data_IF_750211299003
#
_entry.id   IF_750211299003
#
_cell.length_a   1.000
_cell.length_b   1.000
_cell.length_c   1.000
_cell.angle_alpha   90.00
_cell.angle_beta   90.00
_cell.angle_gamma   90.00
#
_symmetry.space_group_name_H-M   'P 1'
#
loop_
_entity.id
_entity.type
_entity.pdbx_description
1 polymer ?
#
# COMPACT_ATOMS: atom_id res chain seq x y z
N UNK A 1 -20.91 -10.72 -31.89
CA UNK A 1 -19.88 -12.09 -30.78
C UNK A 1 -18.77 -12.60 -31.40
N UNK A 2 -18.21 -12.70 -32.06
CA UNK A 2 -16.96 -13.12 -32.13
C UNK A 2 -15.43 -12.33 -32.29
N UNK A 3 -15.98 -11.03 -32.69
CA UNK A 3 -15.19 -9.47 -32.48
C UNK A 3 -14.80 -9.50 -31.23
N UNK A 4 -16.19 -8.87 -30.95
CA UNK A 4 -16.47 -8.73 -29.18
C UNK A 4 -15.11 -9.45 -28.10
N UNK A 5 -16.01 -10.95 -28.37
CA UNK A 5 -15.02 -11.77 -27.30
C UNK A 5 -13.29 -11.93 -27.81
N UNK A 6 -13.24 -11.22 -28.86
CA UNK A 6 -11.84 -10.93 -29.02
C UNK A 6 -10.78 -10.01 -28.61
N UNK A 7 -12.14 -8.98 -28.29
CA UNK A 7 -11.85 -8.24 -28.06
C UNK A 7 -11.64 -8.11 -26.53
N UNK A 8 -12.67 -8.16 -25.79
CA UNK A 8 -12.39 -8.74 -24.62
C UNK A 8 -11.90 -9.44 -23.91
N UNK A 9 -11.41 -10.37 -25.05
CA UNK A 9 -9.72 -11.38 -24.78
C UNK A 9 -8.19 -10.47 -24.68
N UNK A 10 -8.33 -9.39 -25.73
CA UNK A 10 -7.34 -8.91 -25.59
C UNK A 10 -7.04 -8.04 -24.79
N UNK A 11 -8.15 -7.64 -24.29
CA UNK A 11 -8.49 -6.23 -23.26
C UNK A 11 -8.33 -6.78 -22.02
N UNK A 12 -8.75 -7.65 -21.46
CA UNK A 12 -8.82 -8.74 -20.11
C UNK A 12 -7.55 -9.20 -19.63
N UNK A 13 -6.77 -9.81 -20.75
CA UNK A 13 -6.03 -10.35 -20.83
C UNK A 13 -4.80 -9.77 -20.66
N UNK A 14 -4.18 -8.51 -21.02
CA UNK A 14 -3.43 -7.23 -21.24
C UNK A 14 -3.65 -6.45 -19.58
N UNK A 15 -4.55 -6.49 -19.26
CA UNK A 15 -5.10 -5.79 -17.80
C UNK A 15 -4.46 -6.73 -16.51
N UNK A 16 -5.03 -8.33 -16.97
CA UNK A 16 -4.58 -9.25 -16.09
C UNK A 16 -3.18 -9.30 -15.63
N UNK A 17 -2.51 -9.67 -17.11
CA UNK A 17 -0.69 -9.04 -16.61
C UNK A 17 -0.22 -7.84 -16.38
N UNK A 18 -0.69 -6.98 -16.68
CA UNK A 18 -0.72 -5.37 -16.26
C UNK A 18 -0.66 -4.95 -14.84
N UNK A 19 -1.95 -5.72 -14.09
CA UNK A 19 -2.21 -5.64 -12.96
C UNK A 19 -1.43 -6.65 -11.69
N UNK A 20 -1.11 -7.76 -12.43
CA UNK A 20 -0.42 -9.08 -11.33
C UNK A 20 0.87 -8.86 -12.29
N UNK A 21 1.55 -7.77 -13.13
CA UNK A 21 3.14 -7.34 -12.60
C UNK A 21 3.20 -6.44 -11.43
N UNK A 22 2.01 -5.41 -11.76
CA UNK A 22 2.63 -4.31 -11.03
C UNK A 22 2.45 -4.71 -9.51
N UNK A 23 1.49 -5.88 -8.99
CA UNK A 23 1.27 -6.46 -7.76
C UNK A 23 2.57 -7.44 -7.01
N UNK A 24 3.42 -7.87 -8.59
CA UNK A 24 4.12 -9.05 -8.23
C UNK A 24 5.93 -7.92 -8.05
N UNK A 25 5.75 -6.59 -8.44
CA UNK A 25 6.64 -5.71 -8.44
C UNK A 25 6.95 -5.39 -6.67
N UNK A 26 5.74 -5.69 -6.00
CA UNK A 26 5.49 -4.89 -4.92
C UNK A 26 4.52 -5.64 -4.28
N UNK A 27 5.19 -7.56 -4.10
CA UNK A 27 3.96 -8.19 -3.21
C UNK A 27 4.02 -8.20 -1.96
N UNK A 28 4.68 -7.31 -0.98
CA UNK A 28 4.59 -7.05 0.31
C UNK A 28 3.43 -5.87 0.86
N UNK A 29 3.72 -5.27 -0.07
CA UNK A 29 2.68 -3.93 -0.10
C UNK A 29 1.13 -4.76 -0.67
N UNK A 30 1.14 -5.21 -1.40
CA UNK A 30 -0.46 -5.87 -1.41
C UNK A 30 -0.42 -7.42 -0.52
N UNK A 31 0.78 -7.81 -0.12
CA UNK A 31 0.58 -8.58 1.50
C UNK A 31 -0.64 -7.53 2.20
N UNK A 32 0.25 -6.77 2.63
CA UNK A 32 -0.42 -5.81 3.88
C UNK A 32 -1.52 -5.43 3.87
N UNK A 33 -1.93 -5.26 2.49
CA UNK A 33 -3.64 -5.26 2.03
C UNK A 33 -4.28 -6.54 2.33
N UNK A 34 -3.92 -7.32 1.87
CA UNK A 34 -4.35 -8.68 2.74
C UNK A 34 -4.54 -8.90 3.66
N UNK A 35 -4.05 -8.47 4.87
CA UNK A 35 -3.80 -8.65 6.07
C UNK A 35 -4.76 -7.98 6.88
N UNK A 36 -5.11 -6.42 6.37
CA UNK A 36 -6.55 -5.37 6.43
C UNK A 36 -7.16 -6.24 5.82
N UNK A 37 -7.78 -6.60 4.92
CA UNK A 37 -8.77 -7.88 4.70
C UNK A 37 -8.82 -8.92 5.50
N UNK A 38 -8.05 -9.40 6.43
CA UNK A 38 -8.23 -10.58 6.86
C UNK A 38 -8.55 -9.99 8.33
N UNK A 39 -8.45 -9.18 8.50
CA UNK A 39 -8.53 -8.56 10.22
C UNK A 39 -10.22 -8.91 10.61
N UNK A 40 -10.12 -8.58 12.36
CA UNK A 40 -11.43 -9.06 12.29
C UNK A 40 -12.44 -8.12 11.86
N UNK A 41 -12.36 -6.69 11.53
CA UNK A 41 -13.19 -5.65 11.04
C UNK A 41 -13.73 -5.91 9.84
N UNK A 42 -12.74 -6.91 8.97
CA UNK A 42 -13.01 -7.02 7.29
C UNK A 42 -13.69 -8.51 7.14
N UNK A 43 -12.87 -9.30 6.66
CA UNK A 43 -13.61 -10.98 6.74
C UNK A 43 -13.39 -11.61 8.04
N UNK A 44 -13.00 -11.01 9.21
CA UNK A 44 -12.68 -12.20 10.24
C UNK A 44 -12.17 -13.17 10.06
N UNK A 45 -11.01 -13.43 9.83
CA UNK A 45 -10.20 -14.44 9.33
C UNK A 45 -8.52 -14.17 9.59
N UNK A 46 -8.53 -13.68 10.97
CA UNK A 46 -7.20 -13.60 11.14
C UNK A 46 -6.01 -14.25 11.02
N UNK A 47 -6.37 -16.19 10.82
CA UNK A 47 -5.48 -17.10 10.49
C UNK A 47 -5.00 -16.78 8.97
N UNK A 48 -4.95 -16.50 8.13
CA UNK A 48 -4.29 -16.15 6.73
C UNK A 48 -3.72 -14.99 6.84
N UNK A 49 -3.41 -14.17 8.29
CA UNK A 49 -2.47 -13.14 8.17
C UNK A 49 -1.18 -13.02 7.58
N UNK A 50 -0.91 -14.34 8.74
CA UNK A 50 0.66 -15.13 8.52
C UNK A 50 0.77 -15.54 7.72
N UNK A 51 -0.07 -15.98 6.55
CA UNK A 51 0.28 -15.91 5.34
C UNK A 51 0.06 -14.85 4.07
N UNK A 52 -0.42 -13.88 4.20
CA UNK A 52 -0.67 -12.66 3.38
C UNK A 52 0.44 -12.73 2.27
N UNK A 53 1.74 -12.29 2.36
CA UNK A 53 2.68 -12.12 1.39
C UNK A 53 2.71 -13.73 0.88
N UNK A 54 2.84 -14.90 1.00
CA UNK A 54 2.96 -16.04 0.39
C UNK A 54 1.37 -15.89 -0.69
N UNK A 55 0.32 -15.71 0.19
CA UNK A 55 -0.95 -15.61 -0.63
C UNK A 55 -0.99 -14.41 -2.04
N UNK A 56 -0.75 -13.22 -1.46
CA UNK A 56 -0.47 -12.47 -2.90
C UNK A 56 0.48 -12.29 -3.80
N UNK A 57 1.66 -13.39 -3.42
CA UNK A 57 2.60 -13.65 -4.51
C UNK A 57 1.31 -14.32 -5.29
N UNK A 58 0.73 -15.45 -5.23
CA UNK A 58 0.37 -16.80 -5.31
C UNK A 58 -0.89 -16.48 -6.47
N UNK A 59 -1.45 -14.80 -5.95
CA UNK A 59 -2.61 -14.39 -6.86
C UNK A 59 -1.97 -13.51 -7.69
N UNK A 60 -0.52 -13.26 -7.65
CA UNK A 60 -0.37 -12.05 -8.36
C UNK A 60 0.31 -13.27 -10.00
N UNK A 61 1.11 -14.38 -9.79
CA UNK A 61 1.89 -15.28 -10.70
C UNK A 61 0.09 -15.99 -11.08
N UNK A 62 -0.77 -15.95 -10.37
CA UNK A 62 -2.01 -16.41 -10.77
C UNK A 62 -2.81 -15.77 -12.10
N UNK A 63 -2.98 -14.77 -11.26
CA UNK A 63 -3.38 -13.34 -12.31
C UNK A 63 -2.49 -12.83 -13.65
N UNK A 64 -1.17 -12.58 -13.83
CA UNK A 64 -0.44 -12.67 -14.76
C UNK A 64 -0.72 -14.11 -16.05
N UNK A 65 -0.50 -15.72 -15.00
CA UNK A 65 -0.75 -16.95 -16.06
C UNK A 65 -2.06 -17.04 -16.28
N UNK A 66 -3.26 -16.35 -15.87
CA UNK A 66 -4.21 -16.50 -16.23
C UNK A 66 -4.90 -15.09 -17.18
N UNK A 67 -3.65 -14.39 -17.42
CA UNK A 67 -3.92 -13.14 -18.23
C UNK A 67 -2.98 -14.10 -20.08
N UNK A 68 -1.69 -14.78 -19.55
CA UNK A 68 -0.97 -15.21 -20.38
C UNK A 68 -2.32 -16.16 -21.27
N UNK A 69 -2.77 -17.47 -20.13
CA UNK A 69 -3.49 -18.32 -21.14
C UNK A 69 -4.92 -17.74 -21.97
N UNK A 70 -5.24 -16.82 -21.18
CA UNK A 70 -7.00 -15.83 -22.00
C UNK A 70 -6.02 -15.64 -23.57
N UNK A 71 -4.87 -14.75 -23.58
CA UNK A 71 -4.29 -14.01 -24.88
C UNK A 71 -3.95 -15.18 -25.72
N UNK A 72 -3.05 -16.68 -24.98
CA UNK A 72 -2.82 -17.34 -26.46
C UNK A 72 -3.94 -18.21 -26.42
N UNK A 73 -4.99 -18.17 -25.86
CA UNK A 73 -6.26 -18.99 -26.09
C UNK A 73 -5.98 -20.44 -25.76
N UNK A 74 -5.44 -20.69 -24.59
CA UNK A 74 -5.34 -22.27 -24.12
C UNK A 74 -6.40 -22.72 -23.20
N UNK A 75 -6.76 -23.73 -22.45
CA UNK A 75 -7.21 -23.94 -21.35
C UNK A 75 -8.49 -23.21 -21.02
N UNK A 76 -9.30 -22.54 -22.27
CA UNK A 76 -10.09 -21.45 -22.22
C UNK A 76 -11.41 -22.24 -20.99
N UNK A 77 -11.41 -23.40 -21.13
CA UNK A 77 -12.56 -24.14 -19.85
C UNK A 77 -12.08 -23.74 -18.87
N UNK A 78 -10.74 -23.60 -18.38
CA UNK A 78 -10.30 -23.42 -16.98
C UNK A 78 -9.89 -22.00 -16.69
N UNK A 79 -9.48 -21.06 -18.15
CA UNK A 79 -8.88 -19.65 -17.71
C UNK A 79 -10.19 -18.93 -17.86
N UNK A 80 -11.75 -18.98 -18.53
CA UNK A 80 -13.01 -18.27 -18.05
C UNK A 80 -13.65 -18.85 -17.15
N UNK A 81 -13.95 -19.85 -16.04
CA UNK A 81 -14.18 -20.04 -15.13
C UNK A 81 -12.83 -19.74 -13.37
N UNK A 82 -11.93 -19.78 -13.57
CA UNK A 82 -11.09 -18.72 -12.50
C UNK A 82 -11.22 -17.41 -12.96
N UNK A 83 -11.18 -16.93 -14.24
CA UNK A 83 -11.47 -15.54 -14.29
C UNK A 83 -12.46 -15.15 -13.39
N UNK A 84 -13.08 -15.73 -14.05
CA UNK A 84 -14.95 -15.50 -13.51
C UNK A 84 -15.00 -15.72 -11.69
N UNK A 85 -14.46 -16.56 -11.09
CA UNK A 85 -14.09 -16.67 -9.75
C UNK A 85 -13.37 -15.68 -9.21
N UNK A 86 -12.00 -15.46 -9.85
CA UNK A 86 -11.39 -14.01 -9.24
C UNK A 86 -11.86 -13.18 -9.21
N UNK A 87 -12.98 -12.47 -10.45
CA UNK A 87 -13.79 -10.97 -10.89
C UNK A 87 -14.71 -11.03 -9.68
N UNK A 88 -15.51 -12.16 -9.26
CA UNK A 88 -16.41 -11.89 -8.46
C UNK A 88 -15.93 -11.97 -7.02
N UNK A 89 -14.99 -12.31 -6.69
CA UNK A 89 -14.01 -12.22 -5.10
C UNK A 89 -13.91 -10.62 -5.29
N UNK A 90 -12.75 -10.75 -6.25
CA UNK A 90 -12.21 -8.88 -6.21
C UNK A 90 -13.77 -7.98 -6.34
N UNK A 91 -14.49 -8.19 -7.06
CA UNK A 91 -16.09 -7.38 -6.97
C UNK A 91 -16.76 -7.46 -5.50
N UNK A 92 -16.37 -8.35 -4.99
CA UNK A 92 -17.23 -8.12 -3.80
C UNK A 92 -17.02 -7.47 -2.52
N UNK A 93 -14.70 -7.70 -2.68
CA UNK A 93 -14.16 -6.98 -2.01
C UNK A 93 -13.92 -5.75 -2.08
N UNK A 94 -14.26 -4.93 -3.38
CA UNK A 94 -13.99 -4.10 -3.94
C UNK A 94 -15.59 -3.09 -3.53
N UNK A 95 -16.68 -3.55 -3.66
CA UNK A 95 -17.63 -3.39 -3.03
C UNK A 95 -18.00 -3.34 -1.45
N UNK A 96 -17.83 -4.01 -0.83
CA UNK A 96 -17.68 -4.24 0.66
C UNK A 96 -16.50 -2.52 1.12
N UNK A 97 -15.41 -2.68 0.59
CA UNK A 97 -14.57 -1.58 0.70
C UNK A 97 -15.23 -0.08 0.62
N UNK A 98 -16.18 -0.06 -0.57
CA UNK A 98 -17.07 1.15 -0.72
C UNK A 98 -17.77 1.52 0.15
N UNK A 99 -18.66 0.47 0.73
CA UNK A 99 -20.03 0.63 1.57
C UNK A 99 -19.48 1.16 2.67
N UNK A 100 -18.09 0.51 3.49
CA UNK A 100 -17.73 0.02 4.50
C UNK A 100 -16.80 1.30 5.04
N UNK A 101 -15.95 1.69 3.94
CA UNK A 101 -14.72 2.50 4.34
C UNK A 101 -13.81 2.08 4.93
N UNK A 102 -13.59 0.46 5.19
CA UNK A 102 -12.59 0.01 5.95
C UNK A 102 -11.28 -0.19 5.24
N UNK A 103 -10.85 -0.04 4.08
CA UNK A 103 -9.84 -0.38 3.48
C UNK A 103 -9.53 1.06 2.37
N UNK A 104 -8.61 1.82 2.59
CA UNK A 104 -8.55 3.17 1.56
C UNK A 104 -7.98 3.12 0.17
N UNK A 105 -7.60 1.66 -0.31
CA UNK A 105 -6.77 0.95 -1.56
C UNK A 105 -7.55 -0.33 -1.80
N UNK A 106 -8.24 -1.04 -2.87
CA UNK A 106 -8.26 -1.77 -3.28
C UNK A 106 -6.87 -2.76 -3.62
N UNK A 107 -5.65 -2.22 -3.68
CA UNK A 107 -4.39 -2.92 -4.24
C UNK A 107 -4.75 -3.38 -5.40
N UNK A 108 -5.68 -3.63 -6.41
CA UNK A 108 -5.71 -3.87 -7.76
C UNK A 108 -4.87 -3.33 -8.76
N UNK A 109 -3.90 -2.46 -8.63
CA UNK A 109 -2.89 -2.31 -9.43
C UNK A 109 -1.79 -1.41 -8.84
N UNK A 110 -1.83 -1.93 -7.13
CA UNK A 110 -0.83 -1.55 -6.15
C UNK A 110 -0.73 0.05 -6.08
N UNK A 111 0.67 0.63 -5.55
CA UNK A 111 0.70 1.98 -5.64
C UNK A 111 1.00 2.68 -7.35
N UNK A 112 0.99 2.27 -8.40
CA UNK A 112 1.35 2.71 -9.52
C UNK A 112 -0.02 3.26 -10.43
N UNK A 113 -1.11 3.29 -9.62
CA UNK A 113 -2.63 3.61 -10.10
C UNK A 113 -2.93 3.68 -8.91
N UNK A 114 -2.83 4.49 -8.00
CA UNK A 114 -4.25 4.54 -6.72
C UNK A 114 -5.69 4.81 -7.01
N UNK A 115 -6.42 4.27 -7.05
CA UNK A 115 -8.12 4.12 -7.38
C UNK A 115 -9.03 4.66 -6.33
N UNK A 116 -9.47 5.56 -6.01
CA UNK A 116 -10.53 5.68 -5.33
C UNK A 116 -11.49 4.32 -5.28
N UNK A 117 -12.01 4.08 -3.74
CA UNK A 117 -12.43 3.19 -3.71
C UNK A 117 -13.94 2.36 -4.71
N UNK A 118 -15.04 3.76 -5.63
CA UNK A 118 -15.65 3.61 -6.21
C UNK A 118 -15.02 3.26 -7.00
N UNK A 119 -13.90 4.26 -7.73
CA UNK A 119 -13.02 4.31 -8.88
C UNK A 119 -12.92 2.49 -9.33
N UNK A 120 -12.27 1.64 -8.53
CA UNK A 120 -11.97 0.53 -8.08
C UNK A 120 -13.18 -0.53 -8.41
N UNK A 121 -14.45 -0.38 -7.62
CA UNK A 121 -15.73 -1.63 -7.75
C UNK A 121 -16.12 -0.93 -9.10
N UNK A 122 -16.54 0.31 -9.92
CA UNK A 122 -16.65 0.40 -11.01
C UNK A 122 -16.05 -0.20 -12.25
N UNK A 123 -14.36 -0.33 -12.51
CA UNK A 123 -13.66 -1.25 -12.96
C UNK A 123 -14.07 -2.43 -12.74
N UNK A 124 -14.31 -2.74 -11.52
CA UNK A 124 -14.06 -4.55 -11.48
C UNK A 124 -15.70 -4.78 -12.14
N UNK A 125 -16.86 -4.13 -12.29
CA UNK A 125 -17.98 -4.14 -12.75
C UNK A 125 -17.90 -4.71 -14.09
N UNK A 126 -16.89 -3.65 -14.98
CA UNK A 126 -17.07 -3.31 -16.07
C UNK A 126 -15.58 -4.51 -16.52
N UNK A 127 -14.74 -5.03 -15.90
CA UNK A 127 -14.21 -6.23 -16.10
C UNK A 127 -15.22 -7.44 -16.13
N UNK A 128 -15.58 -7.67 -15.01
CA UNK A 128 -16.39 -8.58 -15.27
C UNK A 128 -18.09 -8.85 -16.03
N UNK A 129 -18.56 -7.94 -16.56
CA UNK A 129 -18.98 -7.68 -17.91
C UNK A 129 -18.03 -7.96 -19.23
N UNK A 130 -17.25 -7.97 -19.04
CA UNK A 130 -16.26 -8.43 -20.06
C UNK A 130 -15.83 -9.78 -19.88
N UNK A 131 -15.25 -10.05 -18.93
CA UNK A 131 -15.39 -11.42 -18.49
C UNK A 131 -16.54 -13.02 -18.93
N UNK A 132 -17.82 -12.46 -18.42
CA UNK A 132 -19.29 -12.58 -19.09
C UNK A 132 -19.46 -13.01 -20.38
N UNK A 133 -19.00 -11.70 -21.24
CA UNK A 133 -18.46 -12.03 -22.44
C UNK A 133 -17.57 -12.82 -23.03
N UNK A 134 -16.31 -13.05 -22.60
CA UNK A 134 -15.76 -14.12 -22.66
C UNK A 134 -15.75 -15.38 -22.32
N UNK A 135 -16.89 -15.44 -21.12
CA UNK A 135 -16.57 -16.79 -20.47
C UNK A 135 -17.82 -17.84 -21.27
N UNK A 136 -19.05 -16.88 -21.48
CA UNK A 136 -20.36 -17.43 -22.83
C UNK A 136 -19.84 -17.71 -24.11
N UNK A 137 -18.76 -16.51 -24.24
CA UNK A 137 -18.20 -16.82 -25.67
C UNK A 137 -16.89 -17.57 -25.83
N UNK A 138 -16.66 -18.40 -24.93
CA UNK A 138 -15.66 -19.13 -24.90
C UNK A 138 -15.43 -19.93 -25.75
N UNK A 139 -16.67 -20.88 -26.80
CA UNK A 139 -16.10 -20.78 -27.72
C UNK A 139 -15.82 -20.55 -28.96
N UNK A 140 -15.62 -19.28 -29.19
CA UNK A 140 -14.92 -18.27 -30.03
C UNK A 140 -13.54 -18.07 -29.64
N UNK A 141 -13.00 -18.70 -28.66
CA UNK A 141 -11.67 -18.52 -28.07
C UNK A 141 -10.16 -19.52 -28.95
N UNK A 142 -9.71 -19.64 -30.38
CA UNK A 142 -8.76 -20.75 -30.34
C UNK A 142 -7.80 -20.15 -30.13
N UNK A 143 -6.87 -21.00 -30.25
CA UNK A 143 -5.40 -21.32 -29.51
C UNK A 143 -4.80 -20.25 -30.85
N UNK A 144 -4.21 -19.43 -30.45
CA UNK A 144 -3.01 -18.38 -31.49
C UNK A 144 -1.69 -19.48 -32.21
N UNK A 145 -0.97 -20.33 -30.98
CA UNK A 145 0.10 -20.96 -31.29
C UNK A 145 -0.14 -21.95 -31.12
N UNK A 146 0.73 -23.51 -31.41
CA UNK A 146 0.46 -24.67 -31.20
C UNK A 146 0.46 -24.75 -29.54
N UNK A 147 -0.07 -26.21 -28.69
CA UNK A 147 -0.45 -26.52 -27.57
C UNK A 147 1.15 -26.41 -26.62
N UNK A 148 2.14 -26.78 -27.62
CA UNK A 148 3.58 -27.03 -26.73
C UNK A 148 4.65 -26.04 -26.84
N UNK A 149 3.89 -25.13 -27.71
CA UNK A 149 5.01 -23.02 -27.34
C UNK A 149 4.19 -22.63 -26.54
N UNK A 150 2.69 -22.48 -26.51
CA UNK A 150 2.07 -21.81 -25.63
C UNK A 150 2.57 -22.68 -24.38
N UNK A 151 2.40 -23.55 -23.74
CA UNK A 151 3.38 -24.16 -22.54
C UNK A 151 4.37 -23.48 -22.55
N UNK A 152 5.49 -23.76 -23.41
CA UNK A 152 6.67 -23.30 -23.26
C UNK A 152 6.96 -22.39 -23.02
N UNK A 153 6.19 -21.21 -23.39
CA UNK A 153 6.04 -19.90 -23.35
C UNK A 153 5.58 -19.39 -21.71
N UNK A 154 4.00 -19.71 -21.13
CA UNK A 154 3.53 -20.13 -19.82
C UNK A 154 4.73 -20.61 -18.87
N UNK A 155 5.71 -21.73 -18.96
CA UNK A 155 6.61 -22.18 -18.26
C UNK A 155 7.98 -20.89 -17.82
N UNK A 156 7.99 -20.69 -19.13
CA UNK A 156 9.05 -19.07 -18.99
C UNK A 156 8.53 -17.99 -18.48
N UNK A 157 7.37 -17.52 -19.24
CA UNK A 157 6.57 -16.61 -17.64
C UNK A 157 6.58 -17.06 -15.67
N UNK A 158 6.21 -18.47 -16.10
CA UNK A 158 6.54 -18.83 -14.40
C UNK A 158 7.71 -18.84 -14.19
N UNK A 159 8.62 -18.42 -14.65
CA UNK A 159 9.88 -18.80 -14.04
C UNK A 159 10.87 -17.35 -13.93
N UNK A 160 10.16 -16.84 -15.02
CA UNK A 160 10.33 -15.33 -14.71
C UNK A 160 9.54 -14.63 -13.36
N UNK A 161 8.37 -14.72 -13.08
CA UNK A 161 7.65 -14.45 -11.98
C UNK A 161 8.51 -15.11 -10.87
N UNK A 162 8.78 -16.27 -10.65
CA UNK A 162 9.56 -16.90 -9.39
C UNK A 162 10.92 -15.82 -8.99
N UNK A 163 11.71 -15.50 -10.32
CA UNK A 163 12.89 -14.97 -10.48
C UNK A 163 12.00 -13.39 -9.99
N UNK A 164 11.57 -12.53 -10.40
CA UNK A 164 10.79 -11.27 -9.53
C UNK A 164 10.36 -11.40 -8.72
N UNK A 165 9.74 -12.78 -7.87
CA UNK A 165 9.17 -12.41 -6.33
C UNK A 165 10.77 -12.89 -5.81
N UNK A 166 11.64 -13.76 -5.93
CA UNK A 166 13.04 -13.93 -5.52
C UNK A 166 13.59 -12.27 -5.44
N UNK A 167 14.13 -11.94 -6.00
CA UNK A 167 14.48 -10.87 -6.22
C UNK A 167 13.90 -9.46 -5.24
N UNK A 168 12.59 -9.02 -5.74
CA UNK A 168 11.61 -8.25 -4.63
C UNK A 168 11.20 -8.70 -3.61
N UNK A 169 11.92 -9.91 -2.64
CA UNK A 169 11.70 -10.31 -1.41
C UNK A 169 12.87 -10.07 -0.67
N UNK A 170 14.21 -10.10 -1.78
CA UNK A 170 15.39 -9.50 -0.99
C UNK A 170 16.05 -8.36 -1.69
N UNK A 171 15.43 -7.89 -2.16
CA UNK A 171 15.46 -6.66 -2.69
C UNK A 171 14.87 -5.62 -2.61
N UNK A 172 15.00 -4.49 -2.93
CA UNK A 172 14.00 -3.30 -2.99
C UNK A 172 12.96 -3.51 -4.47
N UNK A 173 11.81 -3.02 -4.51
CA UNK A 173 11.55 -3.39 -5.93
C UNK A 173 11.95 -2.24 -6.64
N UNK A 174 12.15 -3.07 -8.26
CA UNK A 174 12.24 -2.95 -9.29
C UNK A 174 12.07 -1.07 -10.12
N UNK A 175 10.76 -1.10 -9.52
CA UNK A 175 10.24 0.36 -10.04
C UNK A 175 9.61 0.50 -8.38
N UNK A 176 10.03 1.75 -8.12
CA UNK A 176 9.50 2.65 -6.80
C UNK A 176 7.99 3.67 -7.32
N UNK A 177 6.81 3.13 -7.13
CA UNK A 177 5.80 3.93 -7.46
C UNK A 177 5.21 4.61 -6.57
N UNK A 178 5.77 4.71 -4.92
CA UNK A 178 5.40 5.35 -3.55
C UNK A 178 5.88 6.75 -3.70
N UNK A 179 5.14 7.23 -2.95
CA UNK A 179 5.74 9.08 -2.49
C UNK A 179 7.17 9.26 -2.30
N UNK A 180 7.70 8.28 -1.73
CA UNK A 180 9.37 8.45 -1.26
C UNK A 180 10.02 7.68 -2.20
N UNK A 181 9.58 7.83 -3.21
CA UNK A 181 10.95 7.40 -4.55
C UNK A 181 11.96 8.40 -4.48
N UNK A 182 13.38 7.91 -4.89
CA UNK A 182 14.53 9.03 -4.90
C UNK A 182 14.25 10.02 -5.50
N UNK A 183 14.37 10.88 -5.05
CA UNK A 183 14.85 12.50 -5.90
C UNK A 183 13.51 13.47 -4.90
N UNK A 184 12.51 12.38 -4.19
CA UNK A 184 11.42 13.45 -3.38
C UNK A 184 12.44 13.99 -2.44
N UNK A 185 12.02 15.46 -2.29
CA UNK A 185 11.62 16.41 -1.17
C UNK A 185 10.59 15.54 0.15
N UNK A 186 10.98 15.57 1.04
CA UNK A 186 9.92 14.82 2.31
C UNK A 186 9.26 16.49 2.57
N UNK A 187 9.72 17.52 3.23
CA UNK A 187 9.50 18.88 3.96
C UNK A 187 8.40 18.70 2.37
N UNK A 188 9.17 19.15 1.03
CA UNK A 188 8.28 19.93 -0.05
C UNK A 188 6.94 18.48 0.15
N UNK A 189 7.06 17.41 0.35
CA UNK A 189 5.80 16.32 -0.14
C UNK A 189 4.71 16.47 1.28
N UNK A 190 5.45 17.01 2.26
CA UNK A 190 4.45 17.38 3.57
C UNK A 190 3.75 19.01 3.48
N UNK A 191 3.70 19.72 2.66
CA UNK A 191 3.22 20.88 2.22
C UNK A 191 1.70 20.54 2.35
N UNK A 192 1.31 21.37 3.24
CA UNK A 192 -0.52 21.60 3.09
C UNK A 192 -1.12 21.87 1.81
N UNK A 193 -2.42 22.16 1.57
CA UNK A 193 -3.03 22.64 1.11
C UNK A 193 -3.30 23.87 0.79
N UNK A 194 -3.09 24.72 2.52
CA UNK A 194 -3.37 26.47 2.58
C UNK A 194 -1.44 26.47 2.06
N UNK A 195 -0.23 25.98 2.50
CA UNK A 195 0.40 26.38 2.03
C UNK A 195 1.00 26.45 0.59
N UNK A 196 0.32 26.00 -0.16
CA UNK A 196 -0.01 25.59 -1.38
C UNK A 196 -0.73 26.53 -2.57
N UNK A 197 -1.78 27.31 -1.37
CA UNK A 197 -2.53 28.13 -1.63
C UNK A 197 -3.77 26.98 -3.07
N UNK A 198 -3.82 25.64 -2.62
CA UNK A 198 -4.64 25.03 -2.85
C UNK A 198 -6.08 24.60 -1.92
N UNK A 199 -7.48 24.10 -2.47
CA UNK A 199 -8.56 23.71 -1.45
C UNK A 199 -7.81 22.45 -1.25
N UNK A 200 -7.66 22.45 0.30
CA UNK A 200 -7.47 21.09 1.10
C UNK A 200 -9.18 20.43 1.28
N UNK A 201 -8.97 19.09 1.93
CA UNK A 201 -10.56 18.63 2.37
C UNK A 201 -11.53 19.13 2.98
N UNK A 202 -12.39 19.12 2.10
CA UNK A 202 -13.40 19.77 3.01
C UNK A 202 -14.66 18.88 3.59
N UNK A 203 -14.54 18.63 4.84
CA UNK A 203 -15.11 17.50 5.68
C UNK A 203 -16.75 18.35 6.45
N UNK A 204 -17.34 17.88 6.43
CA UNK A 204 -18.87 18.11 7.52
C UNK A 204 -19.13 17.28 8.04
N UNK A 205 -19.46 17.85 9.46
CA UNK A 205 -19.94 17.45 10.20
C UNK A 205 -21.52 17.18 10.05
N UNK A 206 -21.60 15.72 10.40
CA UNK A 206 -23.15 15.17 10.70
C UNK A 206 -23.49 14.99 11.89
N UNK A 207 -24.14 15.89 12.54
CA UNK A 207 -24.86 15.95 13.80
C UNK A 207 -25.52 14.85 14.02
N UNK A 208 -25.60 13.96 14.69
CA UNK A 208 -26.90 13.12 15.30
C UNK A 208 -28.01 13.26 16.13
N UNK A 209 -28.97 13.41 16.26
CA UNK A 209 -30.00 14.20 17.02
C UNK A 209 -31.09 13.26 17.25
N UNK A 210 -30.82 13.21 18.84
CA UNK A 210 -32.29 12.24 19.38
C UNK A 210 -33.69 12.79 20.02
N UNK A 211 -34.73 12.52 19.75
CA UNK A 211 -35.86 13.39 20.05
C UNK A 211 -35.79 12.76 21.47
N UNK A 212 -36.62 13.61 22.27
CA UNK A 212 -36.53 13.35 23.74
C UNK A 212 -38.13 12.65 24.15
N UNK A 213 -38.97 13.18 23.47
CA UNK A 213 -40.28 12.64 23.45
C UNK A 213 -40.72 11.73 22.52
N UNK A 214 -40.22 11.75 21.68
CA UNK A 214 -40.36 10.39 20.23
C UNK A 214 -39.23 9.13 20.39
N UNK A 215 -38.33 9.47 20.86
CA UNK A 215 -37.11 8.75 20.50
C UNK A 215 -36.55 8.44 19.51
N UNK A 216 -36.79 9.22 18.60
CA UNK A 216 -36.67 9.27 17.02
C UNK A 216 -35.08 9.92 16.66
N UNK A 217 -34.34 8.96 16.11
CA UNK A 217 -32.99 9.94 16.03
C UNK A 217 -32.59 10.10 14.42
N UNK A 218 -32.33 11.48 13.87
CA UNK A 218 -32.10 11.92 12.46
C UNK A 218 -30.69 11.89 12.73
N UNK A 219 -29.98 11.95 11.65
CA UNK A 219 -28.82 12.60 11.39
C UNK A 219 -28.92 14.42 10.22
N UNK A 220 -28.37 15.41 10.86
CA UNK A 220 -28.54 17.06 10.07
C UNK A 220 -26.96 16.67 10.19
N UNK A 221 -26.84 17.83 8.31
CA UNK A 221 -25.55 18.35 8.40
C UNK A 221 -25.50 19.70 9.12
N UNK A 222 -23.91 20.13 9.20
CA UNK A 222 -23.64 20.96 9.82
C UNK A 222 -23.91 22.36 9.11
N UNK A 223 -24.76 22.89 8.28
CA UNK A 223 -25.37 23.72 7.22
C UNK A 223 -27.11 23.50 7.84
N UNK A 224 -27.30 22.44 8.08
CA UNK A 224 -28.76 22.34 8.26
C UNK A 224 -29.38 22.71 10.12
N UNK A 225 -27.97 22.04 10.51
CA UNK A 225 -28.04 22.42 11.80
C UNK A 225 -27.76 23.98 12.72
N UNK A 226 -26.78 24.41 11.58
CA UNK A 226 -26.78 26.21 11.99
C UNK A 226 -28.09 26.84 11.04
N UNK A 227 -28.55 26.27 9.96
CA UNK A 227 -29.53 27.03 9.53
C UNK A 227 -31.04 26.92 10.07
N UNK A 228 -31.27 25.83 10.57
CA UNK A 228 -32.35 25.13 11.43
C UNK A 228 -32.33 25.98 12.77
N UNK A 229 -31.13 26.26 13.27
CA UNK A 229 -30.80 26.72 14.77
C UNK A 229 -31.35 25.17 15.33
N UNK A 230 -30.77 23.65 15.20
CA UNK A 230 -31.26 22.87 16.16
C UNK A 230 -30.45 22.57 17.69
N UNK A 231 -29.72 23.67 18.48
CA UNK A 231 -29.38 24.06 19.86
C UNK A 231 -30.64 24.77 19.97
N UNK A 232 -31.20 25.47 19.67
CA UNK A 232 -32.71 26.21 20.10
C UNK A 232 -33.62 25.47 20.29
N UNK A 233 -33.63 24.19 19.60
CA UNK A 233 -34.84 23.21 20.17
C UNK A 233 -34.39 22.11 20.94
N UNK A 234 -35.13 22.49 22.17
CA UNK A 234 -35.16 21.73 23.54
C UNK A 234 -35.47 20.44 23.37
N UNK A 235 -36.35 19.72 22.43
CA UNK A 235 -36.87 18.65 22.76
C UNK A 235 -36.01 17.61 21.43
N UNK A 236 -35.10 17.93 21.24
CA UNK A 236 -34.04 17.30 20.63
C UNK A 236 -32.30 17.46 21.19
N UNK A 237 -31.92 16.26 21.52
CA UNK A 237 -30.52 16.36 22.33
C UNK A 237 -29.53 16.22 21.27
N UNK A 238 -28.50 16.58 21.32
CA UNK A 238 -27.52 16.18 20.99
C UNK A 238 -26.46 15.19 20.74
N UNK A 239 -26.26 13.57 20.39
CA UNK A 239 -25.69 13.19 20.86
C UNK A 239 -24.34 13.11 20.33
N UNK A 240 -23.36 13.57 20.82
CA UNK A 240 -22.23 13.96 20.74
C UNK A 240 -20.76 12.85 20.65
N UNK A 241 -21.19 11.53 21.08
CA UNK A 241 -20.31 10.18 20.79
C UNK A 241 -21.21 9.89 19.49
N UNK A 242 -22.22 10.16 18.57
CA UNK A 242 -22.59 9.62 17.42
C UNK A 242 -22.45 10.61 16.05
N UNK A 243 -21.91 11.70 16.25
CA UNK A 243 -21.45 13.07 15.84
C UNK A 243 -20.04 12.38 14.64
N UNK A 244 -20.77 12.56 13.03
CA UNK A 244 -19.63 11.81 12.55
C UNK A 244 -19.04 12.92 11.49
N UNK A 245 -17.93 13.04 11.22
CA UNK A 245 -16.85 13.85 10.12
C UNK A 245 -17.24 13.22 8.81
N UNK A 246 -18.11 13.74 8.08
CA UNK A 246 -17.91 13.50 6.40
C UNK A 246 -17.25 14.03 5.41
N UNK A 247 -16.69 13.28 4.73
CA UNK A 247 -15.99 14.52 3.68
C UNK A 247 -17.09 14.27 2.27
N UNK A 248 -16.84 15.61 2.06
CA UNK A 248 -17.84 15.98 1.16
C UNK A 248 -16.73 16.16 0.12
N UNK A 249 -15.57 16.68 0.12
CA UNK A 249 -14.59 17.02 -1.19
C UNK A 249 -13.71 16.67 -1.14
N UNK A 250 -12.30 15.89 -1.65
CA UNK A 250 -11.27 15.25 -0.73
C UNK A 250 -10.42 16.15 -0.96
N UNK A 251 -10.55 17.50 -1.76
CA UNK A 251 -9.14 18.75 -1.58
C UNK A 251 -8.15 17.95 -2.08
N UNK A 252 -7.18 18.85 -1.55
CA UNK A 252 -5.38 17.92 -1.94
C UNK A 252 -5.37 17.51 -0.42
N UNK A 253 -4.49 16.63 -0.86
CA UNK A 253 -3.71 15.83 0.52
C UNK A 253 -2.61 15.45 -0.13
N UNK A 254 -1.03 16.23 1.33
CA UNK A 254 0.05 15.75 0.72
C UNK A 254 -0.17 14.47 0.50
N UNK A 255 1.24 13.97 -0.52
CA UNK A 255 1.24 12.95 -0.77
C UNK A 255 1.94 12.01 0.22
N UNK A 256 2.97 13.03 1.59
CA UNK A 256 3.31 12.20 2.63
C UNK A 256 2.33 13.37 3.85
N UNK A 257 1.65 12.87 4.46
CA UNK A 257 0.44 13.23 5.72
C UNK A 257 1.42 12.72 7.01
N UNK A 258 1.88 11.51 6.92
CA UNK A 258 2.42 10.43 7.83
C UNK A 258 3.68 10.52 8.87
N UNK A 259 4.46 11.43 8.05
CA UNK A 259 5.66 11.40 8.53
C UNK A 259 6.22 12.14 9.46
N UNK A 260 6.66 11.61 10.51
CA UNK A 260 6.85 12.35 12.27
C UNK A 260 7.68 11.33 12.61
N UNK A 261 8.59 11.85 13.23
CA UNK A 261 9.65 11.40 14.07
C UNK A 261 9.71 11.70 15.60
N UNK A 262 9.53 10.55 16.50
CA UNK A 262 9.74 11.21 17.98
C UNK A 262 11.16 10.66 18.79
N UNK A 263 11.48 11.16 19.58
CA UNK A 263 12.84 10.83 20.27
C UNK A 263 11.93 10.82 21.41
N UNK A 264 13.26 10.49 22.50
CA UNK A 264 12.94 10.61 24.22
C UNK A 264 12.16 11.90 24.40
N UNK A 265 13.06 12.37 23.85
CA UNK A 265 12.96 14.27 24.65
C UNK A 265 11.85 14.84 23.42
N UNK A 266 11.34 14.12 22.65
CA UNK A 266 10.33 14.93 21.71
C UNK A 266 10.63 14.80 20.47
N UNK A 267 9.52 15.53 19.56
CA UNK A 267 9.24 15.35 18.23
C UNK A 267 10.82 16.12 17.95
N UNK A 268 11.39 15.32 16.70
CA UNK A 268 13.07 15.88 16.49
C UNK A 268 12.29 15.84 14.46
N UNK A 269 11.29 15.97 13.80
CA UNK A 269 10.92 15.47 12.54
C UNK A 269 11.85 16.68 11.51
N UNK A 270 11.43 17.93 12.53
CA UNK A 270 12.48 18.60 11.13
C UNK A 270 13.60 19.33 11.55
N UNK A 271 14.14 18.67 12.75
CA UNK A 271 15.90 18.93 12.86
C UNK A 271 16.33 17.79 12.30
N UNK A 272 16.23 16.40 11.92
CA UNK A 272 16.55 15.51 11.12
C UNK A 272 16.78 16.37 9.41
N UNK A 273 15.22 16.56 9.14
CA UNK A 273 14.81 17.34 7.78
C UNK A 273 15.97 18.55 7.42
N UNK A 274 16.35 19.24 8.56
CA UNK A 274 16.75 20.12 7.77
C UNK A 274 19.12 19.58 7.87
N UNK A 275 19.28 18.07 8.38
CA UNK A 275 20.22 18.41 8.46
C UNK A 275 20.83 18.13 7.12
N UNK A 276 22.31 18.26 7.01
CA UNK A 276 22.57 18.38 5.61
C UNK A 276 22.90 16.62 4.86
N UNK A 277 22.93 16.04 5.75
CA UNK A 277 23.28 14.05 5.99
C UNK A 277 22.65 13.44 6.48
N UNK A 278 21.97 13.12 6.34
CA UNK A 278 21.03 11.97 7.29
C UNK A 278 20.76 10.30 6.59
N UNK A 279 21.61 9.40 7.55
CA UNK A 279 21.51 8.08 7.52
C UNK A 279 19.86 7.40 8.18
N UNK A 280 19.02 7.21 7.56
CA UNK A 280 18.16 6.46 9.01
C UNK A 280 17.91 4.93 8.33
N UNK A 281 17.77 3.92 9.29
CA UNK A 281 17.55 2.61 9.03
C UNK A 281 16.31 2.79 9.82
N UNK A 282 15.13 2.50 8.90
CA UNK A 282 14.04 1.90 8.61
C UNK A 282 13.45 0.10 9.03
N UNK A 283 12.79 0.32 10.50
CA UNK A 283 12.09 -0.80 10.82
C UNK A 283 10.89 -1.40 11.28
N UNK A 284 9.82 -1.39 10.94
CA UNK A 284 8.36 -0.68 10.95
C UNK A 284 8.25 -1.59 12.19
N UNK A 285 8.08 -2.76 12.56
CA UNK A 285 8.07 -3.04 14.11
C UNK A 285 9.44 -4.47 14.05
N UNK A 286 10.19 -4.22 14.87
CA UNK A 286 11.81 -4.92 15.00
C UNK A 286 11.31 -6.72 15.96
N UNK A 287 10.28 -6.81 16.10
CA UNK A 287 9.61 -7.93 16.31
C UNK A 287 9.17 -8.69 15.38
N UNK A 288 9.06 -8.25 14.07
CA UNK A 288 8.78 -8.77 12.59
C UNK A 288 10.02 -8.31 11.95
N UNK A 289 11.02 -7.93 12.63
CA UNK A 289 12.56 -7.66 10.92
C UNK A 289 13.28 -8.47 11.30
N UNK A 290 13.83 -8.95 10.20
CA UNK A 290 14.22 -9.95 9.92
C UNK A 290 15.60 -10.23 10.96
N UNK A 291 15.64 -10.85 11.39
CA UNK A 291 17.25 -11.06 12.21
C UNK A 291 18.50 -11.17 11.49
N UNK A 292 18.83 -11.60 10.87
CA UNK A 292 19.86 -11.62 9.68
C UNK A 292 20.04 -10.05 9.52
N UNK A 293 19.00 -9.62 9.10
CA UNK A 293 19.07 -7.86 8.05
C UNK A 293 19.52 -7.21 9.82
N UNK A 294 18.91 -7.33 11.01
CA UNK A 294 19.19 -6.92 12.14
C UNK A 294 20.66 -6.90 12.45
N UNK A 295 21.12 -8.25 12.35
CA UNK A 295 22.80 -7.89 12.62
C UNK A 295 23.47 -7.56 11.49
N UNK A 296 23.29 -7.52 10.60
CA UNK A 296 23.55 -6.87 9.28
C UNK A 296 23.66 -5.40 9.68
N UNK A 297 22.96 -4.49 9.89
CA UNK A 297 22.20 -3.32 10.44
C UNK A 297 23.49 -2.95 11.84
N UNK A 298 23.57 -4.24 13.29
CA UNK A 298 24.44 -4.08 13.73
C UNK A 298 25.67 -3.77 13.59
N UNK A 299 26.33 -4.44 12.56
CA UNK A 299 27.44 -4.45 12.12
C UNK A 299 27.83 -2.83 11.45
N UNK A 300 26.83 -2.77 10.48
CA UNK A 300 26.91 -1.69 9.93
C UNK A 300 26.83 -0.29 10.40
N UNK A 301 26.13 -0.38 11.15
CA UNK A 301 25.76 0.92 12.27
C UNK A 301 27.07 1.51 13.15
N UNK A 302 27.95 0.61 13.67
CA UNK A 302 29.54 0.87 13.98
C UNK A 302 30.47 1.57 12.97
N UNK A 303 30.27 1.41 11.77
CA UNK A 303 30.97 1.57 10.10
C UNK A 303 30.69 3.30 10.12
N UNK A 304 29.33 3.62 10.52
CA UNK A 304 28.95 4.95 10.38
C UNK A 304 29.59 5.62 11.69
N UNK A 305 29.95 5.03 12.76
CA UNK A 305 30.56 5.98 13.86
C UNK A 305 31.98 6.90 13.36
N UNK A 306 31.43 8.09 14.26
CA UNK A 306 32.86 9.22 13.66
C UNK A 306 32.61 9.71 12.10
N UNK A 307 31.55 9.85 11.66
CA UNK A 307 30.95 10.00 10.88
C UNK A 307 30.27 11.80 10.83
N UNK A 308 30.36 12.48 9.85
CA UNK A 308 29.82 13.89 9.84
C UNK A 308 28.30 13.61 9.44
N UNK A 309 27.88 12.24 8.96
CA UNK A 309 26.53 11.43 8.73
C UNK A 309 25.76 11.34 10.13
N UNK A 310 24.66 12.34 10.40
CA UNK A 310 23.44 11.24 11.34
C UNK A 310 22.96 10.28 10.75
N UNK A 311 23.43 9.27 11.51
CA UNK A 311 22.46 7.72 11.81
C UNK A 311 21.60 7.86 12.90
N UNK A 312 20.05 7.53 12.18
CA UNK A 312 19.02 7.10 13.03
C UNK A 312 18.03 5.94 12.68
N UNK A 313 17.70 5.41 13.64
CA UNK A 313 16.97 4.34 13.48
C UNK A 313 15.12 4.89 13.73
N UNK A 314 14.28 4.27 12.68
CA UNK A 314 12.81 4.62 12.36
C UNK A 314 12.11 3.38 12.67
N UNK A 315 11.27 3.55 14.32
CA UNK A 315 10.35 2.17 14.12
C UNK A 315 9.12 2.45 14.88
N UNK A 316 7.71 1.79 14.31
CA UNK A 316 6.47 1.85 15.44
C UNK A 316 7.02 1.19 16.65
N UNK A 317 7.72 -0.16 16.64
CA UNK A 317 8.27 -0.86 18.15
C UNK A 317 8.28 0.52 19.21
N UNK A 318 8.01 -0.07 20.42
CA UNK A 318 7.98 0.41 21.66
C UNK A 318 9.31 0.56 22.00
N UNK A 319 9.26 1.56 23.21
CA UNK A 319 10.90 1.42 23.45
C UNK A 319 11.57 0.46 24.32
N UNK A 320 11.01 -0.62 25.01
CA UNK A 320 11.11 -1.95 25.51
C UNK A 320 11.82 -2.74 24.56
N UNK A 321 11.41 -2.78 23.58
CA UNK A 321 11.65 -3.76 21.97
C UNK A 321 12.49 -2.87 21.81
N UNK A 322 12.75 -2.07 21.65
CA UNK A 322 14.01 -1.14 20.41
C UNK A 322 15.42 -1.43 21.97
N UNK A 323 15.36 -1.20 23.12
CA UNK A 323 16.31 -1.44 23.82
C UNK A 323 16.85 -3.01 23.58
N UNK A 324 15.75 -4.35 23.52
CA UNK A 324 15.88 -5.15 23.87
C UNK A 324 17.31 -5.50 22.20
N UNK A 325 16.37 -5.18 20.85
CA UNK A 325 16.84 -5.21 19.69
C UNK A 325 17.99 -4.77 19.90
N UNK A 326 18.57 -3.61 20.02
CA UNK A 326 19.83 -2.78 20.65
C UNK A 326 20.58 -3.74 21.00
N UNK A 327 20.77 -4.47 22.02
CA UNK A 327 21.22 -4.84 22.83
C UNK A 327 21.57 -6.42 22.53
N UNK A 328 20.40 -7.20 22.13
CA UNK A 328 20.84 -8.67 20.67
C UNK A 328 21.52 -8.44 19.42
N UNK A 329 21.13 -7.43 18.89
CA UNK A 329 21.78 -7.42 17.65
C UNK A 329 22.97 -6.13 17.52
N UNK A 330 23.41 -5.97 18.72
CA UNK A 330 24.69 -5.23 18.92
C UNK A 330 24.43 -3.66 17.94
N UNK A 331 23.26 -3.06 17.80
CA UNK A 331 22.83 -1.93 16.97
C UNK A 331 23.39 -0.62 18.10
N UNK A 332 24.36 -0.20 16.90
CA UNK A 332 25.23 0.83 17.40
C UNK A 332 24.48 2.54 17.82
N UNK A 333 23.20 2.84 17.01
CA UNK A 333 22.30 3.98 17.21
C UNK A 333 21.27 3.73 17.48
N UNK A 334 20.31 4.90 17.88
CA UNK A 334 19.38 5.22 18.80
C UNK A 334 18.12 4.99 17.43
N UNK A 335 17.04 4.47 18.08
CA UNK A 335 15.58 4.60 17.22
C UNK A 335 15.16 5.76 17.65
N UNK A 336 14.28 6.52 17.14
CA UNK A 336 12.87 7.21 16.83
C UNK A 336 11.84 6.49 16.70
N UNK A 337 10.64 6.89 16.86
CA UNK A 337 9.48 6.05 16.99
C UNK A 337 8.19 7.07 16.12
N UNK A 338 7.62 6.54 15.20
CA UNK A 338 6.57 7.03 14.35
C UNK A 338 5.75 5.87 13.56
N UNK A 339 5.15 6.02 13.28
CA UNK A 339 3.88 5.51 12.33
C UNK A 339 4.07 4.07 11.45
N UNK A 340 4.05 3.00 11.71
CA UNK A 340 4.61 2.07 10.82
C UNK A 340 3.69 1.65 9.60
N UNK A 341 2.46 2.46 9.27
CA UNK A 341 2.28 2.63 7.85
C UNK A 341 3.05 3.82 7.32
N UNK A 342 3.44 4.67 7.48
CA UNK A 342 4.54 5.58 6.94
C UNK A 342 5.68 4.70 6.86
N UNK A 343 6.30 4.02 7.56
CA UNK A 343 7.68 3.11 7.27
C UNK A 343 7.78 2.42 6.36
N UNK A 344 6.08 1.70 6.42
CA UNK A 344 6.24 0.57 5.66
C UNK A 344 5.80 1.45 4.28
N UNK A 345 5.67 2.23 4.22
CA UNK A 345 5.78 3.18 2.07
C UNK A 345 6.96 4.02 2.33
N UNK A 346 7.57 4.35 3.20
CA UNK A 346 8.78 4.45 2.92
C UNK A 346 9.82 3.76 2.34
N UNK A 347 9.80 2.36 2.68
CA UNK A 347 10.99 1.32 2.36
C UNK A 347 10.24 -0.12 2.25
N UNK A 348 10.23 -1.28 1.65
CA UNK A 348 10.11 -2.52 1.18
C UNK A 348 10.83 -3.46 1.87
N UNK A 349 11.32 -3.01 3.05
CA UNK A 349 12.42 -3.88 3.26
C UNK A 349 12.57 -3.60 5.27
N UNK A 350 12.57 -4.79 6.00
CA UNK A 350 12.69 -4.50 7.26
C UNK A 350 13.27 -5.31 8.06
N UNK A 351 14.50 -4.79 8.59
CA UNK A 351 15.08 -3.37 8.54
C UNK A 351 15.77 -2.91 7.06
N UNK A 352 15.71 -1.57 6.77
CA UNK A 352 16.31 -1.11 5.42
C UNK A 352 16.60 -0.20 5.68
N UNK A 353 17.46 0.83 4.78
CA UNK A 353 18.09 2.08 4.92
C UNK A 353 17.60 3.09 4.04
N UNK A 354 17.93 4.28 4.06
CA UNK A 354 17.31 5.50 3.07
C UNK A 354 18.42 6.58 3.49
N UNK A 355 18.59 7.21 2.37
CA UNK A 355 19.48 8.31 2.68
C UNK A 355 18.93 9.27 2.37
N UNK A 356 19.04 10.47 2.94
CA UNK A 356 18.43 12.20 2.76
C UNK A 356 19.72 12.86 2.56
N UNK A 357 19.50 13.94 1.67
CA UNK A 357 20.32 14.79 2.00
C UNK A 357 20.04 16.49 1.75
N UNK A 358 19.70 17.23 2.84
CA UNK A 358 18.50 18.26 3.41
C UNK A 358 17.40 18.15 2.65
N UNK A 359 17.11 16.72 3.39
CA UNK A 359 15.57 16.48 3.25
C UNK A 359 15.20 15.76 2.02
N UNK A 360 16.13 15.76 1.30
CA UNK A 360 15.75 14.99 -0.34
C UNK A 360 16.46 13.68 -0.06
N UNK A 361 15.42 12.95 -0.62
CA UNK A 361 16.33 10.86 -0.41
C UNK A 361 16.73 10.78 -1.59
N UNK A 362 18.42 10.81 -1.47
CA UNK A 362 19.42 10.33 -2.43
C UNK A 362 19.75 8.39 -2.51
N UNK A 363 19.19 8.00 -1.67
CA UNK A 363 19.44 6.46 -1.79
C UNK A 363 18.21 5.56 -0.96
N UNK A 364 18.21 4.32 -1.01
CA UNK A 364 17.33 3.50 -0.65
C UNK A 364 17.62 2.50 -0.71
N UNK A 365 18.08 1.06 0.32
CA UNK A 365 18.63 0.04 0.46
C UNK A 365 18.22 -1.24 1.38
N UNK A 366 17.91 -2.31 0.67
CA UNK A 366 17.30 -3.83 0.98
C UNK A 366 18.62 -3.95 2.26
N UNK A 367 18.18 -4.26 3.49
CA UNK A 367 19.53 -4.81 4.15
C UNK A 367 20.35 -5.89 3.81
N UNK A 368 19.90 -6.21 2.27
CA UNK A 368 20.68 -7.19 1.68
C UNK A 368 21.83 -6.62 0.77
N UNK A 369 22.04 -5.18 0.57
CA UNK A 369 22.55 -4.35 -0.32
C UNK A 369 22.54 -2.84 0.78
N UNK A 370 23.26 -3.25 1.62
CA UNK A 370 23.44 -2.36 2.57
C UNK A 370 24.85 -1.26 2.33
N UNK A 371 25.01 -0.06 1.83
CA UNK A 371 25.67 0.21 1.21
C UNK A 371 26.62 0.77 2.43
N UNK A 372 28.16 0.86 1.58
CA UNK A 372 29.56 1.22 2.35
C UNK A 372 29.13 2.42 2.98
N UNK A 373 30.23 3.31 3.91
CA UNK A 373 30.44 4.62 3.99
C UNK A 373 30.84 5.24 3.05
N UNK A 374 32.08 4.93 2.43
CA UNK A 374 32.49 5.34 1.06
C UNK A 374 31.30 5.48 -0.06
N UNK A 375 30.66 4.57 -0.18
CA UNK A 375 29.43 4.75 -0.94
C UNK A 375 28.65 6.12 -0.81
N UNK A 376 28.01 5.87 0.67
CA UNK A 376 26.86 7.22 0.94
C UNK A 376 27.60 8.83 1.09
N UNK A 377 29.17 8.41 1.47
CA UNK A 377 29.79 9.86 1.29
C UNK A 377 30.26 10.18 -0.44
N UNK A 378 30.06 9.66 -1.40
CA UNK A 378 30.45 9.46 -2.50
C UNK A 378 28.86 10.14 -3.06
N UNK A 379 28.14 9.43 -2.56
CA UNK A 379 26.70 9.76 -2.44
C UNK A 379 26.06 11.19 -2.55
N UNK A 380 26.50 11.92 -1.28
CA UNK A 380 26.19 13.34 -0.58
C UNK A 380 27.31 13.89 -1.65
N UNK A 381 26.28 15.12 -2.10
CA UNK A 381 27.46 16.23 -3.01
C UNK A 381 27.87 17.18 -2.60
#
# INVERSE_FOLDING_TARGET
MKYLVQLSRILVGALFIFSGWVKLNDPMGFGFKLEEYFSEGVLNMPFFSPWAVELAVIICISEILLGVFLLLGIWKRFTSWALLIMIIFFTFLTWYSWNYDKVTDCGCFGDAIPLETFESFVKDLILSGLILIIFFGRKFIQPIVSKKVALGFSGVVLLACFWITSHVLNHLPMVDFRAYKIGTDIEEGMKTAEELGLQGPVYQTMFTLKNANSGEVIQVDDKQYIDEGWWEKPEWELQNDLTESKLIEKGYEPPIHDYSQESDTGDITFWLLEQPKVVMVLAYELERADPEGLDAIGEWSWTMEGSDIVTVGWTSSVYETIEAAKHEHQIGLDFTVGDGTAIKTVIRSNPGIVALENGVIVGKWHWNDLPSREELEALFK
#
